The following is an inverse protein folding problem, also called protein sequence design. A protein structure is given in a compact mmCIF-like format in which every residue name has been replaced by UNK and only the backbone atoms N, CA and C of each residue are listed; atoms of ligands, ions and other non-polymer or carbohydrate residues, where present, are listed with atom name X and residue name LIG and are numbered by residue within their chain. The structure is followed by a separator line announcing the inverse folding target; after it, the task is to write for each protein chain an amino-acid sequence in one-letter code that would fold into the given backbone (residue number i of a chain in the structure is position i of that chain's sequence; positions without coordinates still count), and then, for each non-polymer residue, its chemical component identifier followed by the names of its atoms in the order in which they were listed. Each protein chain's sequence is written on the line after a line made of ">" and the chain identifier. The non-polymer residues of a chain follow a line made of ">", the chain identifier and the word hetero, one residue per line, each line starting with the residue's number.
data_IF_111191773023
#
_entry.id   IF_111191773023
#
_cell.length_a   1.000
_cell.length_b   1.000
_cell.length_c   1.000
_cell.angle_alpha   90.00
_cell.angle_beta   90.00
_cell.angle_gamma   90.00
#
_symmetry.space_group_name_H-M   'P 1'
#
loop_
_entity.id
_entity.type
_entity.pdbx_description
1 polymer ?
#
# COMPACT_ATOMS: atom_id res chain seq x y z
N UNK A 1 7.76 6.48 -24.46
CA UNK A 1 6.60 4.97 -24.70
C UNK A 1 7.55 4.13 -25.71
N UNK A 2 8.14 4.48 -26.78
CA UNK A 2 8.92 3.94 -27.54
C UNK A 2 9.38 2.89 -27.23
N UNK A 3 10.74 3.36 -26.12
CA UNK A 3 11.51 2.98 -25.37
C UNK A 3 10.91 1.49 -24.47
N UNK A 4 10.15 2.29 -23.84
CA UNK A 4 9.45 0.96 -22.85
C UNK A 4 8.86 -0.28 -23.96
N UNK A 5 7.61 0.04 -25.01
CA UNK A 5 7.43 -0.94 -25.95
C UNK A 5 8.67 -2.07 -26.40
N UNK A 6 9.98 -2.09 -25.89
CA UNK A 6 11.35 -2.53 -26.66
C UNK A 6 11.37 -3.41 -25.59
N UNK A 7 11.27 -3.30 -23.93
CA UNK A 7 11.50 -4.69 -23.14
C UNK A 7 10.94 -5.36 -23.70
N UNK A 8 11.79 -6.89 -23.15
CA UNK A 8 11.39 -8.02 -23.31
C UNK A 8 11.00 -8.60 -21.94
N UNK A 9 9.63 -9.21 -22.40
CA UNK A 9 9.22 -9.94 -20.80
C UNK A 9 9.90 -10.92 -19.96
N UNK A 10 9.83 -10.51 -18.42
CA UNK A 10 10.77 -10.93 -17.82
C UNK A 10 10.58 -12.19 -17.06
N UNK A 11 9.31 -12.80 -17.24
CA UNK A 11 8.72 -13.47 -16.28
C UNK A 11 7.83 -15.15 -17.45
N UNK A 12 7.49 -14.45 -18.63
CA UNK A 12 7.12 -15.06 -19.37
C UNK A 12 6.85 -14.65 -20.90
N UNK A 13 7.44 -15.78 -21.75
CA UNK A 13 7.21 -15.32 -23.00
C UNK A 13 5.96 -14.80 -23.98
N UNK A 14 5.65 -13.74 -24.64
CA UNK A 14 4.61 -13.15 -25.16
C UNK A 14 4.00 -12.23 -23.40
N UNK A 15 4.38 -12.44 -22.51
CA UNK A 15 3.88 -11.59 -21.51
C UNK A 15 4.12 -10.13 -21.51
N UNK A 16 3.29 -9.36 -20.23
CA UNK A 16 3.68 -7.97 -20.65
C UNK A 16 4.36 -7.58 -19.57
N UNK A 17 4.61 -8.25 -18.18
CA UNK A 17 5.87 -7.43 -17.34
C UNK A 17 7.02 -7.73 -17.69
N UNK A 18 7.78 -6.54 -17.39
CA UNK A 18 9.34 -5.88 -18.07
C UNK A 18 9.70 -5.04 -17.13
N UNK A 19 11.19 -4.64 -17.37
CA UNK A 19 11.59 -4.23 -16.68
C UNK A 19 11.24 -2.59 -16.03
N UNK A 20 10.88 -2.39 -16.84
CA UNK A 20 10.66 -0.75 -17.22
C UNK A 20 8.93 -0.56 -16.66
N UNK A 21 8.08 -1.58 -16.41
CA UNK A 21 6.72 -1.79 -15.31
C UNK A 21 6.65 -2.38 -14.79
N UNK A 22 7.86 -2.71 -13.66
CA UNK A 22 8.03 -3.25 -12.35
C UNK A 22 8.81 -2.42 -11.52
N UNK A 23 8.75 -2.76 -10.15
CA UNK A 23 9.12 -2.05 -9.58
C UNK A 23 11.01 -2.37 -9.26
N UNK A 24 11.36 -1.75 -9.02
CA UNK A 24 12.80 -2.00 -8.46
C UNK A 24 13.30 -2.77 -7.67
N UNK A 25 13.97 -4.07 -6.97
CA UNK A 25 14.32 -4.17 -5.71
C UNK A 25 15.69 -3.29 -4.76
N UNK A 26 15.43 -2.51 -3.94
CA UNK A 26 16.40 -1.82 -3.64
C UNK A 26 16.67 -1.84 -2.11
N UNK A 27 17.76 -1.29 -1.40
CA UNK A 27 17.91 -1.60 -0.18
C UNK A 27 17.35 -0.01 0.74
N UNK A 28 16.88 -0.19 1.87
CA UNK A 28 16.34 0.86 2.66
C UNK A 28 16.40 0.05 4.28
N UNK A 29 15.99 1.31 4.95
CA UNK A 29 15.44 0.70 6.29
C UNK A 29 14.24 2.08 6.72
N UNK A 30 13.28 1.52 7.51
CA UNK A 30 12.34 2.43 7.89
C UNK A 30 12.23 1.72 9.27
N UNK A 31 11.24 2.46 10.19
CA UNK A 31 10.30 2.59 11.54
C UNK A 31 9.66 3.00 12.02
N UNK A 32 8.68 2.40 12.65
CA UNK A 32 7.76 3.27 13.25
C UNK A 32 7.74 2.58 14.81
N UNK A 33 7.10 3.24 15.64
CA UNK A 33 7.01 3.15 17.01
C UNK A 33 5.50 2.83 17.02
N UNK A 34 5.21 1.41 17.69
CA UNK A 34 3.69 1.22 17.67
C UNK A 34 3.43 1.13 19.46
N UNK A 35 2.62 1.45 19.99
CA UNK A 35 1.80 2.00 21.20
C UNK A 35 0.94 1.57 21.37
N UNK A 36 0.42 1.56 22.93
CA UNK A 36 -1.07 1.61 23.66
C UNK A 36 -1.23 3.55 23.68
N UNK A 37 -2.66 4.08 23.84
CA UNK A 37 -2.63 5.69 24.09
C UNK A 37 -2.17 5.64 25.40
N UNK A 38 -1.77 4.50 26.42
CA UNK A 38 -1.88 4.84 27.63
C UNK A 38 0.02 5.35 27.76
N UNK A 39 0.39 4.40 27.19
CA UNK A 39 1.92 4.55 27.14
C UNK A 39 2.23 5.70 26.32
N UNK A 40 1.76 6.23 25.38
CA UNK A 40 2.48 7.18 24.38
C UNK A 40 2.07 8.74 25.27
N UNK A 41 0.74 8.73 26.33
CA UNK A 41 0.57 10.05 27.34
C UNK A 41 1.63 9.52 28.01
N UNK A 42 2.35 8.39 28.87
CA UNK A 42 3.00 8.07 30.09
C UNK A 42 4.86 8.55 29.56
N UNK A 43 5.09 8.72 28.22
CA UNK A 43 5.93 8.62 27.23
C UNK A 43 6.00 10.09 26.71
N UNK A 44 5.05 11.27 27.39
CA UNK A 44 4.61 12.45 26.36
C UNK A 44 4.87 12.07 24.89
N UNK A 45 4.64 11.07 24.16
CA UNK A 45 4.36 10.87 23.15
C UNK A 45 3.13 11.63 22.42
N UNK A 46 3.43 11.93 20.88
CA UNK A 46 2.01 12.70 19.94
C UNK A 46 1.60 11.50 19.35
N UNK A 47 0.99 10.83 19.16
CA UNK A 47 0.78 9.87 18.19
C UNK A 47 0.32 10.52 16.86
N UNK A 48 1.02 9.89 16.20
CA UNK A 48 0.50 10.46 14.42
C UNK A 48 -0.60 10.00 14.21
N UNK A 49 -1.12 8.48 14.51
CA UNK A 49 -2.42 7.94 13.51
C UNK A 49 -2.42 7.25 14.41
N UNK A 50 -4.05 6.87 14.42
CA UNK A 50 -4.20 5.70 15.04
C UNK A 50 -4.73 4.17 14.11
N UNK A 51 -4.03 2.99 14.11
CA UNK A 51 -4.85 1.86 13.43
C UNK A 51 -5.60 1.37 14.19
N UNK A 52 -7.20 1.59 12.86
CA UNK A 52 -8.06 1.46 13.21
C UNK A 52 -8.59 -0.26 11.99
N UNK A 53 -7.70 -0.73 11.36
CA UNK A 53 -8.38 -1.96 10.52
C UNK A 53 -6.91 -2.30 9.95
N UNK A 54 -6.77 -3.84 9.90
CA UNK A 54 -5.73 -4.52 9.63
C UNK A 54 -6.21 -6.15 8.62
N UNK A 55 -5.78 -6.40 7.64
CA UNK A 55 -6.36 -7.21 6.85
C UNK A 55 -5.56 -8.05 6.33
N UNK A 56 -5.36 -9.76 6.76
CA UNK A 56 -4.05 -10.09 5.54
C UNK A 56 -4.56 -11.16 5.03
N UNK A 57 -4.68 -11.84 4.40
CA UNK A 57 -5.11 -12.87 3.36
C UNK A 57 -4.66 -13.76 2.39
N UNK A 58 -4.92 -15.10 2.34
CA UNK A 58 -3.70 -16.06 1.10
C UNK A 58 -5.31 -15.91 -0.34
N UNK A 59 -4.09 -15.61 -1.34
CA UNK A 59 -4.62 -16.05 -2.46
C UNK A 59 -3.92 -17.42 -3.47
N UNK A 60 -4.76 -17.61 -4.71
CA UNK A 60 -3.50 -18.81 -4.89
C UNK A 60 -1.93 -18.24 -5.57
N UNK A 61 -1.41 -18.84 -5.37
CA UNK A 61 -0.22 -18.71 -5.44
C UNK A 61 0.02 -17.47 -6.64
N UNK A 62 -0.18 -18.30 -8.04
CA UNK A 62 -0.17 -17.71 -9.43
C UNK A 62 -0.90 -16.45 -9.59
N UNK A 63 -1.66 -16.07 -8.56
CA UNK A 63 -2.16 -15.00 -9.05
C UNK A 63 -1.73 -14.16 -7.39
N UNK A 64 -0.71 -14.01 -7.10
CA UNK A 64 -0.41 -13.20 -6.01
C UNK A 64 -0.59 -11.72 -6.02
N UNK A 65 -0.70 -11.13 -7.38
CA UNK A 65 -0.54 -9.71 -7.16
C UNK A 65 -2.14 -9.07 -6.55
N UNK A 66 -2.75 -10.32 -6.85
CA UNK A 66 -4.38 -9.62 -6.60
C UNK A 66 -4.34 -9.77 -4.77
N UNK A 67 -3.45 -10.29 -4.01
CA UNK A 67 -3.77 -10.57 -2.54
C UNK A 67 -4.09 -8.89 -1.84
N UNK A 68 -4.04 -7.78 -2.29
CA UNK A 68 -4.38 -7.00 -1.53
C UNK A 68 -6.02 -6.35 -2.05
N UNK A 69 -6.96 -6.90 -2.72
CA UNK A 69 -8.05 -7.57 -2.94
C UNK A 69 -8.74 -7.91 -1.79
N UNK A 70 -8.70 -9.35 -1.17
CA UNK A 70 -9.49 -9.94 0.20
C UNK A 70 -9.04 -9.29 1.31
N UNK A 71 -7.39 -8.69 1.29
CA UNK A 71 -6.68 -7.84 2.64
C UNK A 71 -7.59 -6.73 2.39
N UNK A 72 -7.70 -5.69 1.43
CA UNK A 72 -8.33 -4.76 1.95
C UNK A 72 -9.82 -4.88 2.40
N UNK A 73 -10.99 -5.62 1.88
CA UNK A 73 -12.00 -6.13 2.36
C UNK A 73 -11.75 -6.56 3.54
N UNK A 74 -10.99 -7.31 4.21
CA UNK A 74 -10.74 -7.59 5.65
C UNK A 74 -10.62 -6.42 6.68
N UNK A 75 -9.84 -5.64 6.25
CA UNK A 75 -9.33 -3.74 6.56
C UNK A 75 -10.56 -3.18 7.05
N UNK A 76 -10.98 -3.02 5.89
CA UNK A 76 -12.54 -2.12 6.18
C UNK A 76 -13.51 -2.96 6.23
N UNK A 77 -13.76 -4.38 6.88
CA UNK A 77 -14.54 -4.82 7.84
C UNK A 77 -14.39 -4.70 9.08
N UNK A 78 -13.01 -4.93 9.30
CA UNK A 78 -12.44 -4.87 10.76
C UNK A 78 -12.58 -3.15 11.38
N UNK A 79 -12.65 -1.74 10.43
CA UNK A 79 -12.38 -0.61 10.99
C UNK A 79 -13.66 -0.28 10.71
N UNK A 80 -15.00 -1.11 9.97
CA UNK A 80 -16.34 -0.83 10.30
C UNK A 80 -16.35 0.73 8.96
N UNK A 81 -15.45 0.51 7.98
CA UNK A 81 -15.81 1.72 7.21
C UNK A 81 -15.99 1.21 5.99
N UNK A 82 -15.95 1.82 4.80
CA UNK A 82 -16.49 1.76 3.30
C UNK A 82 -15.02 1.80 2.43
N UNK A 83 -14.79 1.62 1.26
CA UNK A 83 -13.79 2.51 0.49
C UNK A 83 -13.71 3.28 0.66
N UNK A 84 -15.28 4.10 -0.22
CA UNK A 84 -15.29 5.61 -0.71
C UNK A 84 -14.82 6.37 0.65
N UNK A 85 -15.10 5.61 1.62
CA UNK A 85 -14.87 6.75 3.33
C UNK A 85 -13.16 6.88 3.19
N UNK A 86 -12.15 5.93 2.56
CA UNK A 86 -10.75 6.62 2.73
C UNK A 86 -10.51 7.68 1.70
N UNK A 87 -9.88 8.40 2.41
CA UNK A 87 -9.13 9.40 1.50
C UNK A 87 -8.03 9.28 0.86
N UNK A 88 -7.12 8.60 1.33
CA UNK A 88 -5.69 8.39 0.12
C UNK A 88 -5.13 6.69 0.53
N UNK A 89 -4.74 6.58 -0.71
CA UNK A 89 -3.80 4.93 -0.47
C UNK A 89 -2.94 5.10 -1.42
N UNK A 90 -2.20 4.11 -0.27
CA UNK A 90 -0.79 3.69 -0.91
C UNK A 90 -1.37 1.90 -1.29
N UNK A 91 -1.20 1.79 -2.44
CA UNK A 91 -1.00 0.35 -3.02
C UNK A 91 0.64 0.40 -3.16
N UNK A 92 1.32 -0.50 -3.18
CA UNK A 92 2.65 -0.83 -3.68
C UNK A 92 2.89 -1.52 -4.68
N UNK A 93 3.24 -1.05 -5.54
CA UNK A 93 3.27 -0.89 -7.08
C UNK A 93 4.60 -2.59 -7.26
N UNK A 94 4.33 -3.50 -6.39
CA UNK A 94 4.98 -4.43 -7.54
C UNK A 94 5.48 -4.67 -8.59
N UNK A 95 4.36 -4.22 -9.74
CA UNK A 95 3.88 -4.76 -11.34
C UNK A 95 2.95 -3.39 -11.42
N UNK A 96 3.25 -2.89 -12.25
CA UNK A 96 2.39 -1.94 -13.36
C UNK A 96 0.60 -3.18 -13.21
N UNK A 97 1.00 -4.37 -14.02
CA UNK A 97 -0.16 -5.07 -14.07
C UNK A 97 -0.54 -5.35 -12.74
N UNK A 98 -0.34 -5.90 -11.90
CA UNK A 98 -0.77 -6.52 -10.57
C UNK A 98 -1.70 -5.13 -10.26
N UNK A 99 -1.08 -4.01 -10.00
CA UNK A 99 -1.41 -2.73 -9.89
C UNK A 99 -2.72 -2.22 -10.22
N UNK A 100 -2.95 -2.31 -11.62
CA UNK A 100 -3.87 -2.05 -12.22
C UNK A 100 -5.09 -2.95 -12.33
N UNK A 101 -4.58 -4.33 -11.57
CA UNK A 101 -5.27 -4.97 -11.57
C UNK A 101 -6.47 -4.69 -10.50
N UNK A 102 -5.50 -4.55 -9.03
CA UNK A 102 -5.74 -4.63 -7.77
C UNK A 102 -7.05 -3.51 -8.27
N UNK A 103 -6.66 -2.09 -8.52
CA UNK A 103 -7.21 -0.97 -9.07
C UNK A 103 -8.44 -1.28 -9.46
N UNK A 104 -8.64 -2.08 -10.34
CA UNK A 104 -10.28 -2.30 -11.52
C UNK A 104 -11.07 -3.30 -10.69
N UNK A 105 -10.43 -4.43 -9.13
CA UNK A 105 -10.78 -5.09 -8.80
C UNK A 105 -11.72 -4.47 -7.45
N UNK A 106 -11.05 -3.25 -6.83
CA UNK A 106 -11.60 -2.70 -5.33
C UNK A 106 -12.21 -1.32 -6.13
N UNK A 107 -11.92 -1.47 -7.58
CA UNK A 107 -12.99 -0.08 -7.74
C UNK A 107 -12.25 1.61 -7.28
N UNK A 108 -10.46 1.30 -6.85
CA UNK A 108 -9.82 2.30 -6.44
C UNK A 108 -10.00 3.78 -7.23
N UNK A 109 -10.01 4.73 -6.47
CA UNK A 109 -9.89 6.03 -7.06
C UNK A 109 -8.38 6.38 -7.24
N UNK A 110 -7.71 6.62 -9.10
CA UNK A 110 -6.16 6.76 -8.91
C UNK A 110 -5.56 7.94 -8.07
N UNK A 111 -7.05 9.29 -8.38
CA UNK A 111 -6.63 10.68 -7.85
C UNK A 111 -6.44 10.54 -6.56
N UNK A 112 -6.59 9.32 -5.52
CA UNK A 112 -6.33 9.37 -4.42
C UNK A 112 -5.40 7.90 -4.15
N UNK A 113 -5.03 7.64 -4.93
CA UNK A 113 -4.06 6.38 -5.16
C UNK A 113 -2.75 6.55 -5.44
N UNK A 114 -1.68 6.53 -4.34
CA UNK A 114 0.05 7.04 -4.58
C UNK A 114 -0.08 7.99 -5.00
N UNK A 115 -0.41 9.10 -4.72
CA UNK A 115 -0.23 11.15 -4.84
C UNK A 115 0.73 11.41 -4.73
N UNK A 116 2.07 11.22 -4.37
CA UNK A 116 3.22 10.58 -4.31
C UNK A 116 4.18 9.79 -4.80
N UNK A 117 3.64 9.63 -6.09
CA UNK A 117 4.34 8.50 -6.58
C UNK A 117 4.26 7.20 -6.05
N UNK A 118 4.49 5.85 -6.55
CA UNK A 118 4.94 4.39 -6.36
C UNK A 118 5.73 3.63 -6.51
N UNK A 119 6.09 2.21 -6.39
CA UNK A 119 7.49 2.05 -6.10
C UNK A 119 7.81 1.79 -7.58
N UNK A 120 7.39 1.80 -8.43
CA UNK A 120 7.87 1.72 -9.97
C UNK A 120 8.81 2.71 -9.98
N UNK A 121 8.44 4.19 -9.53
CA UNK A 121 9.36 5.23 -9.41
C UNK A 121 10.34 5.45 -8.34
N UNK A 122 9.79 4.90 -7.04
CA UNK A 122 10.53 5.08 -5.94
C UNK A 122 11.31 3.80 -5.23
N UNK A 123 10.66 2.57 -5.70
CA UNK A 123 11.55 1.23 -5.47
C UNK A 123 10.78 0.70 -4.85
N UNK A 124 11.47 -0.13 -4.63
CA UNK A 124 10.50 -1.58 -3.44
C UNK A 124 11.33 -2.44 -2.69
N UNK A 125 12.17 -1.70 -1.65
CA UNK A 125 12.92 -2.57 -0.72
C UNK A 125 12.07 -3.34 0.34
N UNK A 126 12.04 -4.72 -0.36
CA UNK A 126 10.76 -6.01 0.23
C UNK A 126 10.86 -5.61 1.42
N UNK A 127 11.86 -5.68 2.83
CA UNK A 127 11.52 -5.70 3.86
C UNK A 127 10.95 -4.18 4.93
N UNK A 128 11.50 -3.19 3.88
CA UNK A 128 11.37 -1.97 4.69
C UNK A 128 9.67 -1.34 3.75
N UNK A 129 9.16 -1.60 2.88
CA UNK A 129 8.07 -0.80 2.26
C UNK A 129 6.82 -1.14 2.72
N UNK A 130 6.47 -2.01 3.41
CA UNK A 130 5.58 -1.92 4.55
C UNK A 130 5.56 -0.43 5.19
N UNK A 131 6.01 -0.45 6.28
CA UNK A 131 6.96 1.02 7.06
C UNK A 131 6.67 1.86 6.21
N UNK A 132 7.63 2.12 5.08
CA UNK A 132 7.31 3.37 4.33
C UNK A 132 6.43 3.61 3.50
N UNK A 133 5.39 2.63 2.95
CA UNK A 133 4.47 3.31 2.10
C UNK A 133 3.09 3.67 3.86
N UNK A 134 3.63 3.23 4.91
CA UNK A 134 2.27 3.46 6.18
C UNK A 134 3.28 5.04 6.40
N UNK A 135 4.34 5.24 6.41
CA UNK A 135 5.13 6.56 6.45
C UNK A 135 4.67 7.40 5.71
N UNK A 136 4.94 7.32 4.18
CA UNK A 136 4.33 8.39 3.50
C UNK A 136 2.98 8.48 3.42
N UNK A 137 2.05 7.38 3.53
CA UNK A 137 0.62 7.76 3.89
C UNK A 137 -0.13 8.58 5.20
N UNK A 138 0.99 8.02 6.16
CA UNK A 138 0.61 9.18 7.57
C UNK A 138 0.71 10.39 7.07
N UNK A 139 2.41 10.95 6.59
CA UNK A 139 2.77 12.30 6.18
C UNK A 139 1.54 12.67 5.30
N UNK A 140 1.12 12.17 4.63
CA UNK A 140 0.25 12.74 3.19
C UNK A 140 -1.08 13.03 3.89
N UNK A 141 -1.73 11.97 5.00
CA UNK A 141 -2.83 12.55 5.43
C UNK A 141 -2.67 13.77 6.01
N UNK A 142 -1.50 14.41 7.33
CA UNK A 142 -1.06 15.28 7.52
C UNK A 142 -1.40 16.24 6.84
N UNK A 143 -0.33 16.39 5.65
CA UNK A 143 -0.10 17.77 5.06
C UNK A 143 -1.38 17.94 4.73
N UNK A 144 -2.57 16.89 3.96
CA UNK A 144 -3.70 17.66 3.64
C UNK A 144 -4.85 17.24 4.61
N UNK A 145 -4.16 17.11 5.78
CA UNK A 145 -5.50 17.03 6.57
C UNK A 145 -7.06 16.13 6.62
N UNK A 146 -6.57 15.11 5.59
CA UNK A 146 -7.01 14.11 5.52
C UNK A 146 -7.51 13.01 6.86
N UNK A 147 -8.39 12.39 6.87
CA UNK A 147 -8.63 12.01 8.13
C UNK A 147 -8.30 9.90 7.66
N UNK A 148 -8.76 9.44 6.82
CA UNK A 148 -8.46 8.07 6.74
C UNK A 148 -7.63 7.74 5.57
N UNK A 149 -6.80 6.75 6.08
CA UNK A 149 -5.50 6.40 4.81
C UNK A 149 -5.66 4.41 4.38
N UNK A 150 -5.57 3.58 3.97
CA UNK A 150 -4.97 2.64 3.48
C UNK A 150 -3.86 2.35 2.76
N UNK A 151 -2.99 1.72 3.47
CA UNK A 151 -1.64 0.93 3.11
C UNK A 151 -2.29 -0.29 2.34
N UNK A 152 -1.56 -0.82 1.59
CA UNK A 152 -1.50 -2.36 0.73
C UNK A 152 -0.80 -2.79 -0.07
N UNK A 153 -0.24 -3.98 0.09
CA UNK A 153 0.53 -4.79 -0.80
C UNK A 153 0.44 -6.17 -0.90
N UNK A 154 1.01 -6.58 -2.02
CA UNK A 154 0.77 -7.89 -2.31
C UNK A 154 2.22 -8.73 -1.78
N UNK A 155 2.09 -9.78 -1.24
CA UNK A 155 3.37 -10.59 -0.34
C UNK A 155 3.28 -12.17 -1.16
N UNK A 156 4.79 -12.45 -1.66
CA UNK A 156 4.74 -13.64 -2.11
C UNK A 156 4.47 -14.66 -1.69
N UNK A 157 4.10 -15.45 -2.38
CA UNK A 157 3.41 -17.07 -1.98
C UNK A 157 2.26 -16.68 -1.75
N UNK A 158 1.37 -15.73 -2.40
CA UNK A 158 0.03 -15.51 -2.64
C UNK A 158 -0.49 -15.04 -1.62
N UNK A 159 -0.32 -13.70 -0.72
CA UNK A 159 -0.88 -13.15 -0.08
C UNK A 159 -0.90 -11.76 -0.24
N UNK A 160 -1.74 -11.21 0.51
CA UNK A 160 -1.95 -9.86 0.78
C UNK A 160 -2.45 -9.22 2.45
N UNK A 161 -1.94 -7.93 2.27
CA UNK A 161 -1.74 -7.59 3.87
C UNK A 161 -2.59 -6.08 3.29
N UNK A 162 -3.37 -5.09 3.84
CA UNK A 162 -3.86 -3.85 4.60
C UNK A 162 -3.84 -3.56 5.49
N UNK A 163 -3.84 -2.27 5.89
CA UNK A 163 -3.54 -1.67 7.23
C UNK A 163 -4.28 -0.18 6.94
N UNK A 164 -5.20 0.35 7.91
CA UNK A 164 -5.99 1.27 7.83
C UNK A 164 -5.68 1.88 8.99
N UNK A 165 -5.29 3.35 8.96
CA UNK A 165 -5.22 4.58 9.98
C UNK A 165 -6.04 5.74 9.76
N UNK A 166 -6.23 6.02 10.59
CA UNK A 166 -6.74 7.42 11.12
C UNK A 166 -5.51 8.45 11.50
N UNK A 167 -5.80 9.43 10.79
CA UNK A 167 -5.03 10.44 11.05
C UNK A 167 -5.27 11.42 12.59
N UNK A 168 -4.95 11.62 13.91
CA UNK A 168 -5.16 12.56 14.32
C UNK A 168 -4.69 13.84 14.49
N UNK A 169 -4.51 14.47 13.93
CA UNK A 169 -3.92 15.80 13.95
C UNK A 169 -4.87 16.57 12.61
N UNK A 170 -5.48 16.13 11.92
CA UNK A 170 -6.01 16.79 10.54
C UNK A 170 -7.64 16.95 10.99
N UNK A 171 -8.09 16.83 11.88
CA UNK A 171 -9.80 17.51 11.84
C UNK A 171 -10.03 18.41 12.78
#
# INVERSE_FOLDING_TARGET
>A
MTQLAKLAPVFKEGGTVTAGNSSGRNDAAAVVIVTTPEKAKAFGLKPLARVIGMGAKGVPPQFMGIGPVPATHAALKMAGLTLDQIDLIELNEAFAAQSLAVIKELGLDVAKTNVNGGAIALGHPLGATGAIILIKLMNELQRTGKRYGLATMCIGGGQGISTIVENLHGV
#
